data_IF_716899923787
#
_entry.id   IF_716899923787
#
_cell.length_a   1.000
_cell.length_b   1.000
_cell.length_c   1.000
_cell.angle_alpha   90.00
_cell.angle_beta   90.00
_cell.angle_gamma   90.00
#
_symmetry.space_group_name_H-M   'P 1'
#
loop_
_entity.id
_entity.type
_entity.pdbx_description
1 polymer ?
#
# COMPACT_ATOMS: atom_id res chain seq x y z
N UNK A 1 -2.81 13.67 0.77
CA UNK A 1 -2.19 12.77 1.00
C UNK A 1 -3.33 12.22 0.29
N UNK A 2 -3.30 11.76 -1.55
CA UNK A 2 -4.26 10.60 -1.91
C UNK A 2 -3.96 9.47 -1.99
N UNK A 3 -4.98 8.63 -1.65
CA UNK A 3 -4.95 7.23 -1.06
C UNK A 3 -4.53 6.35 -3.07
N UNK A 4 -4.80 6.92 -3.70
CA UNK A 4 -4.60 7.08 -5.21
C UNK A 4 -3.07 6.71 -5.56
N UNK A 5 -2.17 7.39 -5.05
CA UNK A 5 -0.94 7.96 -4.86
C UNK A 5 -0.21 6.52 -4.55
N UNK A 6 -0.73 6.40 -3.20
CA UNK A 6 0.11 4.75 -2.08
C UNK A 6 -0.76 3.67 -2.94
N UNK A 7 -1.02 3.53 -3.79
CA UNK A 7 -2.21 1.96 -4.43
C UNK A 7 -1.14 2.06 -5.42
N UNK A 8 -0.78 2.87 -6.50
CA UNK A 8 0.14 3.33 -7.37
C UNK A 8 1.42 2.65 -7.21
N UNK A 9 1.89 2.91 -6.31
CA UNK A 9 3.62 2.45 -6.27
C UNK A 9 3.32 0.93 -5.96
N UNK A 10 2.35 0.28 -5.70
CA UNK A 10 2.34 -0.92 -5.54
C UNK A 10 2.45 -1.30 -6.80
N UNK A 11 1.65 -0.68 -7.83
CA UNK A 11 1.78 -1.30 -9.66
C UNK A 11 2.80 -1.02 -10.36
N UNK A 12 3.66 0.18 -9.91
CA UNK A 12 4.85 0.83 -10.39
C UNK A 12 5.90 0.05 -10.30
N UNK A 13 6.21 -0.53 -8.69
CA UNK A 13 7.56 -1.28 -8.28
C UNK A 13 8.07 -2.47 -8.77
N UNK A 14 7.01 -3.15 -9.47
CA UNK A 14 7.46 -4.72 -9.87
C UNK A 14 7.53 -5.75 -9.14
N UNK A 15 7.89 -5.33 -8.04
CA UNK A 15 7.79 -6.27 -6.64
C UNK A 15 6.07 -6.28 -5.71
N UNK A 16 6.19 -7.43 -6.18
CA UNK A 16 5.00 -8.14 -5.65
C UNK A 16 3.76 -7.57 -3.95
N UNK A 17 5.05 -7.56 -3.51
CA UNK A 17 4.86 -6.71 -2.04
C UNK A 17 5.79 -5.75 -1.57
N UNK A 18 5.06 -5.03 -1.01
CA UNK A 18 6.34 -4.02 -0.12
C UNK A 18 6.76 -3.68 1.27
N UNK A 19 7.05 -3.44 1.89
CA UNK A 19 7.05 -3.20 3.97
C UNK A 19 6.77 -1.77 3.14
N UNK A 20 6.13 -1.57 5.06
CA UNK A 20 5.46 0.17 5.47
C UNK A 20 6.58 1.08 4.77
N UNK A 21 8.01 0.66 5.45
CA UNK A 21 9.30 1.96 5.07
C UNK A 21 9.07 2.13 4.02
N UNK A 22 9.44 1.20 2.84
CA UNK A 22 9.75 1.38 1.43
C UNK A 22 7.98 2.39 1.06
N UNK A 23 6.91 2.02 1.13
CA UNK A 23 5.53 2.68 0.87
C UNK A 23 6.26 4.29 1.75
N UNK A 24 6.84 4.35 3.03
CA UNK A 24 6.89 5.75 3.37
C UNK A 24 7.97 6.56 2.80
N UNK A 25 9.03 5.46 2.47
CA UNK A 25 10.11 6.66 1.54
C UNK A 25 9.81 7.13 0.24
N UNK A 26 8.83 7.02 -0.34
CA UNK A 26 8.81 6.53 -1.54
C UNK A 26 7.34 7.70 -1.63
N UNK A 27 6.24 8.19 -0.86
CA UNK A 27 5.33 9.04 -0.67
C UNK A 27 6.30 10.43 0.60
N UNK A 28 7.11 10.19 1.34
CA UNK A 28 8.05 11.15 1.80
C UNK A 28 7.48 11.45 3.72
N UNK A 29 7.03 10.30 4.27
CA UNK A 29 6.26 10.10 5.05
C UNK A 29 7.20 9.40 5.93
N UNK A 30 7.08 9.32 7.57
CA UNK A 30 7.21 8.45 8.70
C UNK A 30 6.73 7.15 8.29
N UNK A 31 7.26 6.09 8.98
CA UNK A 31 6.67 5.03 8.71
C UNK A 31 5.64 5.20 10.06
N UNK A 32 5.44 6.15 11.20
CA UNK A 32 4.04 6.22 11.87
C UNK A 32 3.03 6.44 11.17
N UNK A 33 3.28 7.85 10.05
CA UNK A 33 2.60 8.51 9.34
C UNK A 33 1.52 7.30 8.22
N UNK A 34 2.67 6.50 7.42
CA UNK A 34 2.13 5.75 6.57
C UNK A 34 1.57 4.13 7.00
N UNK A 35 1.62 3.60 8.08
CA UNK A 35 1.15 3.05 8.55
C UNK A 35 -0.18 2.48 8.83
N UNK A 36 -1.05 4.12 9.34
CA UNK A 36 -2.59 3.99 9.56
C UNK A 36 -3.22 4.13 8.62
N UNK A 37 -1.78 4.89 7.22
CA UNK A 37 -3.34 4.87 6.20
C UNK A 37 -2.98 3.19 5.50
N UNK A 38 -2.10 3.05 5.43
CA UNK A 38 -1.94 1.42 4.54
C UNK A 38 -3.31 0.21 5.40
N UNK A 39 -3.75 0.42 6.56
CA UNK A 39 -4.14 0.05 7.27
C UNK A 39 -6.00 0.18 7.37
N UNK A 40 -6.11 1.57 6.90
CA UNK A 40 -7.20 2.24 6.43
C UNK A 40 -7.64 1.35 4.91
N UNK A 41 -6.56 1.31 4.14
CA UNK A 41 -6.66 0.83 2.86
C UNK A 41 -6.53 -0.42 2.71
N UNK A 42 -6.10 -1.53 3.84
CA UNK A 42 -6.98 -3.02 3.66
C UNK A 42 -7.92 -3.19 4.52
N UNK A 43 -8.57 -2.34 5.37
CA UNK A 43 -9.88 -2.29 5.99
C UNK A 43 -11.20 -2.05 4.51
N UNK A 44 -10.36 -0.58 3.51
CA UNK A 44 -11.59 -0.96 2.59
C UNK A 44 -11.24 -1.88 1.34
N UNK A 45 -10.52 -2.58 1.53
CA UNK A 45 -10.25 -4.19 1.08
C UNK A 45 -9.40 -3.91 -0.04
N UNK A 46 -8.52 -2.60 -0.50
CA UNK A 46 -7.37 -2.52 -1.82
C UNK A 46 -6.41 -2.56 -1.33
N UNK A 47 -5.69 -2.88 -0.22
CA UNK A 47 -4.82 -3.81 0.43
C UNK A 47 -4.74 -4.77 0.33
N UNK A 48 -4.12 -5.78 0.70
CA UNK A 48 -3.34 -6.81 1.73
C UNK A 48 -2.03 -6.82 2.46
N UNK A 49 -2.33 -7.43 3.66
CA UNK A 49 -0.91 -7.63 4.54
C UNK A 49 -0.48 -8.43 4.68
N UNK A 50 0.29 -9.15 5.29
CA UNK A 50 0.89 -9.89 5.82
C UNK A 50 1.85 -9.70 6.96
N UNK A 51 2.10 -10.75 7.93
CA UNK A 51 3.25 -10.44 9.09
C UNK A 51 4.04 -11.46 8.62
N UNK A 52 4.84 -11.12 8.97
CA UNK A 52 6.31 -12.05 8.60
C UNK A 52 7.43 -11.49 10.11
N UNK A 53 7.26 -12.41 11.26
CA UNK A 53 8.01 -12.15 12.47
C UNK A 53 7.66 -10.97 12.58
N UNK A 54 8.50 -10.13 12.96
CA UNK A 54 8.79 -8.13 13.20
C UNK A 54 8.42 -7.83 11.70
N UNK A 55 8.31 -7.82 10.97
CA UNK A 55 7.91 -7.18 9.75
C UNK A 55 6.37 -7.29 9.05
N UNK A 56 6.23 -6.05 8.60
CA UNK A 56 4.91 -6.27 7.58
C UNK A 56 5.32 -5.70 6.54
N UNK A 57 4.49 -6.68 5.75
CA UNK A 57 4.39 -6.91 4.00
C UNK A 57 3.23 -5.94 3.44
N UNK A 58 2.75 -5.21 2.76
CA UNK A 58 1.18 -5.07 2.06
C UNK A 58 1.59 -5.36 0.26
N UNK A 59 0.54 -5.88 -0.19
CA UNK A 59 0.43 -5.65 -1.61
C UNK A 59 -1.07 -5.80 -2.16
N UNK A 60 -1.22 -4.96 -3.12
CA UNK A 60 -2.86 -4.48 -4.46
C UNK A 60 -3.31 -5.73 -4.46
N UNK A 61 -4.87 -5.78 -3.72
CA UNK A 61 -5.85 -6.15 -3.86
C UNK A 61 -6.01 -6.65 -5.16
N UNK A 62 -6.86 -7.42 -5.49
CA UNK A 62 -7.55 -7.40 -6.89
C UNK A 62 -8.78 -6.22 -7.12
N UNK A 63 -9.39 -5.93 -6.24
CA UNK A 63 -9.73 -5.08 -5.82
C UNK A 63 -9.10 -3.38 -6.02
N UNK A 64 -8.43 -3.26 -5.26
CA UNK A 64 -7.23 -2.60 -5.40
C UNK A 64 -6.95 -1.92 -6.91
N UNK A 65 -6.76 -3.09 -7.37
CA UNK A 65 -6.01 -3.10 -8.88
C UNK A 65 -7.23 -2.69 -9.67
N UNK A 66 -8.56 -3.00 -9.77
CA UNK A 66 -9.83 -2.36 -10.08
C UNK A 66 -10.38 -1.25 -9.81
N UNK A 67 -9.82 -0.82 -8.33
CA UNK A 67 -10.07 0.49 -7.74
C UNK A 67 -9.00 1.76 -9.10
N UNK A 68 -7.89 1.17 -9.47
CA UNK A 68 -7.30 2.08 -9.59
C UNK A 68 -6.77 2.22 -11.53
N UNK A 69 -7.69 1.23 -12.18
CA UNK A 69 -8.36 1.26 -13.28
C UNK A 69 -9.15 2.46 -13.84
N UNK A 70 -10.56 1.92 -12.96
CA UNK A 70 -11.58 2.45 -12.56
C UNK A 70 -11.43 3.99 -12.47
N UNK A 71 -9.87 4.68 -11.77
CA UNK A 71 -9.75 6.09 -11.79
C UNK A 71 -9.12 6.21 -13.27
N UNK A 72 -8.88 5.23 -13.80
CA UNK A 72 -7.42 5.82 -14.80
C UNK A 72 -8.53 6.29 -16.58
#
# INVERSE_FOLDING_TARGET
>A
MDDKQILEIFQEEGDPVLFTGEVADRIGFSNQGALPRLKDLEEEGLLKSKRGGKVLVWWLSEEGREYLEREA
#
